data_IF_320125168868
#
_entry.id   IF_320125168868
#
_cell.length_a   1.000
_cell.length_b   1.000
_cell.length_c   1.000
_cell.angle_alpha   90.00
_cell.angle_beta   90.00
_cell.angle_gamma   90.00
#
_symmetry.space_group_name_H-M   'P 1'
#
loop_
_entity.id
_entity.type
_entity.pdbx_description
1 polymer ?
#
# COMPACT_ATOMS: atom_id res chain seq x y z
N UNK A 1 -10.19 -14.87 38.48
CA UNK A 1 -9.81 -14.97 37.12
C UNK A 1 -9.00 -13.48 36.57
N UNK A 2 -7.89 -13.45 36.50
CA UNK A 2 -7.53 -12.47 36.02
C UNK A 2 -6.85 -12.10 34.48
N UNK A 3 -7.70 -11.06 33.98
CA UNK A 3 -7.39 -10.81 32.26
C UNK A 3 -6.81 -9.31 32.53
N UNK A 4 -6.21 -9.33 31.35
CA UNK A 4 -5.58 -8.24 31.32
C UNK A 4 -5.76 -7.29 29.71
N UNK A 5 -6.45 -6.50 29.81
CA UNK A 5 -6.08 -5.65 28.00
C UNK A 5 -5.58 -4.42 27.98
N UNK A 6 -5.07 -4.73 27.01
CA UNK A 6 -4.03 -3.28 26.75
C UNK A 6 -3.79 -2.87 25.61
N UNK A 7 -3.97 -1.39 25.51
CA UNK A 7 -4.38 -0.26 24.70
C UNK A 7 -3.21 -0.35 23.59
N UNK A 8 -3.47 -0.10 22.45
CA UNK A 8 -2.66 0.03 20.93
C UNK A 8 -1.30 1.27 21.13
N UNK A 9 -0.58 0.79 20.94
CA UNK A 9 0.85 1.51 20.39
C UNK A 9 0.66 3.14 19.47
N UNK A 10 -0.57 2.48 18.75
CA UNK A 10 -0.85 3.02 17.27
C UNK A 10 -1.98 4.18 17.28
N UNK A 11 -2.28 4.64 19.22
CA UNK A 11 -2.94 5.14 19.74
C UNK A 11 -2.86 5.95 19.85
N UNK A 12 -3.22 7.89 20.09
CA UNK A 12 -2.79 8.80 20.12
C UNK A 12 -2.08 8.49 22.02
N UNK A 13 -1.37 8.94 21.93
CA UNK A 13 -0.25 8.95 23.77
C UNK A 13 0.25 7.66 24.31
N UNK A 14 0.23 6.73 23.09
CA UNK A 14 0.45 5.40 23.84
C UNK A 14 1.88 4.74 23.08
N UNK A 15 2.47 5.39 22.43
CA UNK A 15 3.31 5.20 21.53
C UNK A 15 5.11 4.93 22.12
N UNK A 16 4.81 5.00 23.19
CA UNK A 16 6.34 4.63 24.17
C UNK A 16 5.98 3.64 25.52
N UNK A 17 4.90 3.93 26.04
CA UNK A 17 4.09 3.02 26.68
C UNK A 17 2.72 2.80 26.91
N UNK A 18 1.67 1.82 26.58
CA UNK A 18 0.69 1.23 26.59
C UNK A 18 0.19 1.69 28.03
N UNK A 19 -1.19 2.14 27.97
CA UNK A 19 -2.58 1.73 28.94
C UNK A 19 -2.73 0.85 29.04
N UNK A 20 -3.03 -0.26 30.46
CA UNK A 20 -3.48 -1.62 30.86
C UNK A 20 -4.82 -1.13 31.62
N UNK A 21 -5.94 -2.27 31.38
CA UNK A 21 -6.54 -2.43 32.34
C UNK A 21 -6.64 -4.09 32.73
N UNK A 22 -6.38 -4.30 34.16
CA UNK A 22 -6.44 -6.04 34.27
C UNK A 22 -8.01 -6.03 35.03
N UNK A 23 -8.77 -7.16 34.74
CA UNK A 23 -10.00 -7.71 35.59
C UNK A 23 -9.39 -8.51 36.46
N UNK A 24 -10.12 -8.04 38.04
CA UNK A 24 -9.35 -8.89 39.04
C UNK A 24 -11.28 -9.44 39.68
N UNK A 25 -10.88 -10.63 40.46
CA UNK A 25 -11.98 -11.13 41.17
C UNK A 25 -13.35 -9.88 41.90
N UNK A 26 -12.47 -9.35 42.28
CA UNK A 26 -13.41 -8.14 43.38
C UNK A 26 -13.24 -6.40 43.04
N UNK A 27 -12.56 -6.40 41.66
CA UNK A 27 -12.58 -5.50 40.58
C UNK A 27 -11.50 -4.72 39.70
N UNK A 28 -10.77 -3.50 39.35
CA UNK A 28 -10.23 -3.38 37.84
C UNK A 28 -8.76 -2.85 38.54
N UNK A 29 -7.85 -3.10 38.23
CA UNK A 29 -6.65 -2.25 37.87
C UNK A 29 -6.32 -1.79 36.82
N UNK A 30 -6.21 -0.39 36.83
CA UNK A 30 -6.04 0.91 35.63
C UNK A 30 -4.76 0.79 35.76
N UNK A 31 -4.00 0.77 35.12
CA UNK A 31 -2.38 1.70 34.89
C UNK A 31 -2.13 2.35 33.29
N UNK A 32 -2.11 4.09 33.84
CA UNK A 32 -2.13 4.89 32.92
C UNK A 32 -0.43 5.09 33.18
N UNK A 33 0.04 5.00 32.26
CA UNK A 33 1.74 5.46 31.80
C UNK A 33 1.93 6.72 31.65
N UNK A 34 2.62 7.74 32.94
CA UNK A 34 3.34 9.14 32.56
C UNK A 34 4.02 9.14 32.53
N UNK A 35 4.70 10.25 31.45
CA UNK A 35 6.32 10.88 31.10
C UNK A 35 7.36 10.57 31.94
N UNK A 36 6.49 10.98 33.57
CA UNK A 36 7.55 10.76 34.52
C UNK A 36 7.23 9.54 35.84
N UNK A 37 5.54 9.50 36.01
CA UNK A 37 5.43 8.00 36.59
C UNK A 37 3.92 7.48 36.30
N UNK A 38 4.35 6.09 36.77
CA UNK A 38 3.43 5.32 36.39
C UNK A 38 2.13 5.73 36.93
N UNK A 39 0.71 6.27 36.95
CA UNK A 39 -0.17 5.74 37.67
C UNK A 39 -0.66 4.83 37.58
N UNK A 40 -0.85 3.96 38.84
CA UNK A 40 -2.01 2.45 38.84
C UNK A 40 -2.80 2.66 40.23
N UNK A 41 -4.22 2.43 39.22
CA UNK A 41 -5.22 2.80 40.35
C UNK A 41 -6.04 1.60 40.18
N UNK A 42 -6.21 0.73 41.52
CA UNK A 42 -7.20 0.09 41.89
C UNK A 42 -8.85 -0.01 42.38
N UNK A 43 -9.47 0.06 41.77
CA UNK A 43 -11.26 0.95 42.26
C UNK A 43 -12.02 -0.75 42.15
N UNK A 44 -12.58 -1.20 43.26
CA UNK A 44 -13.41 -2.49 43.61
C UNK A 44 -14.49 -2.33 42.64
N UNK A 45 -15.39 -3.17 42.56
CA UNK A 45 -16.84 -3.14 41.54
C UNK A 45 -17.74 -2.11 42.28
N UNK A 46 -18.08 -2.23 43.27
CA UNK A 46 -18.75 -1.49 44.29
C UNK A 46 -18.49 0.00 44.27
N UNK A 47 -17.13 0.73 44.17
CA UNK A 47 -17.17 1.93 43.99
C UNK A 47 -17.14 2.41 42.73
N UNK A 48 -17.41 1.85 42.00
CA UNK A 48 -17.17 2.16 40.70
C UNK A 48 -19.24 2.35 40.69
N UNK A 49 -18.92 3.72 40.31
CA UNK A 49 -20.82 4.00 40.21
C UNK A 49 -21.06 4.19 38.50
N UNK A 50 -20.00 4.74 37.84
CA UNK A 50 -20.46 3.93 36.19
C UNK A 50 -19.44 3.68 35.56
N UNK A 51 -19.49 3.43 33.97
CA UNK A 51 -18.47 3.19 33.40
C UNK A 51 -19.01 3.70 31.31
N UNK A 52 -18.27 4.01 30.84
CA UNK A 52 -18.58 5.05 29.73
C UNK A 52 -17.74 4.53 28.88
N UNK A 53 -18.02 4.46 27.62
CA UNK A 53 -17.47 4.11 27.09
C UNK A 53 -17.03 5.01 25.21
N UNK A 54 -16.40 6.05 25.44
CA UNK A 54 -16.42 7.35 24.34
C UNK A 54 -15.36 6.64 22.52
N UNK A 55 -16.40 6.25 22.28
CA UNK A 55 -16.31 5.38 21.27
C UNK A 55 -16.03 6.25 19.78
N UNK A 56 -15.28 7.14 19.27
CA UNK A 56 -15.60 7.85 17.69
C UNK A 56 -16.40 6.91 17.24
N UNK A 57 -17.31 7.57 17.00
CA UNK A 57 -18.30 7.20 15.92
C UNK A 57 -18.38 7.17 14.27
N UNK A 58 -16.99 7.37 14.10
CA UNK A 58 -17.10 7.10 12.60
C UNK A 58 -15.90 6.32 12.07
N UNK A 59 -15.95 5.14 13.06
CA UNK A 59 -14.77 3.78 12.45
C UNK A 59 -15.18 2.69 13.78
N UNK A 60 -16.20 1.74 13.96
CA UNK A 60 -16.72 1.33 15.28
C UNK A 60 -15.57 0.04 15.35
N UNK A 61 -15.11 -0.36 14.20
CA UNK A 61 -14.19 -1.29 14.35
C UNK A 61 -12.68 -1.42 14.43
N UNK A 62 -12.07 -0.20 13.86
CA UNK A 62 -10.21 0.16 14.20
C UNK A 62 -10.55 1.15 14.85
N UNK A 63 -11.51 2.03 15.56
CA UNK A 63 -11.71 2.75 16.80
C UNK A 63 -11.18 2.83 17.88
N UNK A 64 -10.09 3.35 18.20
CA UNK A 64 -9.63 2.73 20.08
C UNK A 64 -10.56 3.92 20.68
N UNK A 65 -11.22 3.05 21.98
CA UNK A 65 -12.41 3.39 22.39
C UNK A 65 -11.38 4.53 23.32
N UNK A 66 -12.12 5.27 24.52
CA UNK A 66 -11.60 5.74 25.83
C UNK A 66 -12.93 4.89 26.86
N UNK A 67 -12.33 4.60 27.67
CA UNK A 67 -13.03 4.35 29.03
C UNK A 67 -12.27 4.90 30.06
N UNK A 68 -13.56 5.10 30.38
CA UNK A 68 -14.00 6.12 31.75
C UNK A 68 -14.26 5.31 32.96
N UNK A 69 -13.91 4.88 34.27
CA UNK A 69 -14.16 4.40 35.39
C UNK A 69 -14.57 5.91 36.12
N UNK A 70 -15.97 6.08 36.64
CA UNK A 70 -16.53 7.08 37.74
C UNK A 70 -16.70 6.12 39.23
N UNK A 71 -15.31 6.48 39.85
CA UNK A 71 -16.09 6.21 41.41
C UNK A 71 -14.49 6.97 42.82
N UNK A 72 -15.37 6.97 43.92
CA UNK A 72 -14.83 7.68 44.84
C UNK A 72 -15.07 9.06 44.62
N UNK A 73 -15.81 9.71 43.76
CA UNK A 73 -15.75 11.19 43.03
C UNK A 73 -14.77 11.47 42.36
N UNK A 74 -13.79 10.50 41.60
CA UNK A 74 -12.80 11.02 40.98
C UNK A 74 -13.23 10.26 39.51
N UNK A 75 -12.88 10.55 38.07
CA UNK A 75 -12.92 10.28 36.49
C UNK A 75 -11.53 9.34 36.47
N UNK A 76 -11.42 8.07 35.84
CA UNK A 76 -9.92 7.74 35.99
C UNK A 76 -10.21 6.75 33.80
N UNK A 77 -9.26 7.94 33.16
CA UNK A 77 -9.60 7.77 32.12
C UNK A 77 -8.47 6.96 31.41
N UNK A 78 -8.83 5.63 30.36
CA UNK A 78 -7.54 5.06 29.93
C UNK A 78 -7.78 4.78 28.50
N UNK A 79 -7.40 5.62 28.01
CA UNK A 79 -7.45 5.63 26.07
C UNK A 79 -6.19 4.80 25.36
N UNK A 80 -6.80 4.54 24.07
CA UNK A 80 -6.14 3.38 22.94
C UNK A 80 -6.66 2.01 23.39
N UNK A 81 -7.63 1.87 23.93
CA UNK A 81 -8.54 -0.13 23.67
C UNK A 81 -9.04 -0.15 22.50
N UNK A 82 -9.21 -1.42 21.66
CA UNK A 82 -9.98 -1.61 20.41
C UNK A 82 -11.24 -1.70 20.98
N UNK A 83 -12.11 -1.23 20.70
CA UNK A 83 -13.63 -0.83 20.79
C UNK A 83 -14.35 -2.41 21.13
N UNK A 84 -14.06 -3.04 20.73
CA UNK A 84 -14.38 -4.64 21.07
C UNK A 84 -13.62 -5.01 22.42
N UNK A 85 -12.01 -4.93 22.60
CA UNK A 85 -11.87 -4.81 24.24
C UNK A 85 -12.80 -3.76 25.39
N UNK A 86 -12.98 -3.03 24.81
CA UNK A 86 -13.76 -1.69 25.51
C UNK A 86 -14.87 -1.92 26.01
N UNK A 87 -15.91 -2.65 25.08
CA UNK A 87 -17.07 -3.25 25.45
C UNK A 87 -16.63 -4.53 26.57
N UNK A 88 -15.98 -5.80 26.12
CA UNK A 88 -15.31 -6.59 26.65
C UNK A 88 -15.38 -6.16 28.80
N UNK A 89 -14.19 -5.54 28.60
CA UNK A 89 -13.81 -4.93 29.45
C UNK A 89 -15.89 -4.39 30.20
N UNK A 90 -16.60 -3.63 30.03
CA UNK A 90 -18.17 -2.99 30.38
C UNK A 90 -18.59 -4.00 30.85
N UNK A 91 -18.40 -4.87 29.76
CA UNK A 91 -19.59 -6.44 30.47
C UNK A 91 -18.95 -6.55 31.46
N UNK A 92 -17.64 -6.86 32.05
CA UNK A 92 -16.88 -7.40 33.12
C UNK A 92 -17.31 -6.31 34.36
N UNK A 93 -17.35 -5.52 33.82
CA UNK A 93 -17.62 -4.87 35.16
C UNK A 93 -18.91 -4.46 35.80
N UNK A 94 -19.79 -4.44 34.70
CA UNK A 94 -21.72 -4.75 35.22
C UNK A 94 -21.67 -6.22 35.52
N UNK A 95 -21.02 -7.01 35.22
CA UNK A 95 -21.17 -8.63 35.76
C UNK A 95 -20.74 -8.60 37.34
N UNK A 96 -19.11 -7.83 37.68
CA UNK A 96 -18.83 -8.25 39.26
C UNK A 96 -19.74 -6.85 39.80
N UNK A 97 -20.22 -5.61 39.17
CA UNK A 97 -21.31 -5.27 40.08
C UNK A 97 -22.86 -6.40 40.44
N UNK A 98 -23.20 -6.41 39.54
CA UNK A 98 -24.30 -7.58 39.29
C UNK A 98 -23.97 -8.92 40.57
N UNK A 99 -22.71 -9.48 40.79
CA UNK A 99 -22.12 -10.57 41.72
C UNK A 99 -22.25 -9.98 42.68
N UNK A 100 -21.75 -8.82 43.28
CA UNK A 100 -21.45 -8.15 45.07
C UNK A 100 -23.20 -7.83 44.93
N UNK A 101 -23.98 -7.62 44.25
CA UNK A 101 -25.66 -7.23 44.89
C UNK A 101 -26.35 -8.64 44.83
N UNK A 102 -25.80 -9.75 44.98
CA UNK A 102 -26.06 -11.16 45.04
C UNK A 102 -26.27 -12.17 46.35
N UNK A 103 -25.62 -10.70 47.62
CA UNK A 103 -25.97 -11.49 48.78
C UNK A 103 -27.18 -11.67 49.87
N UNK A 104 -28.37 -10.92 48.71
CA UNK A 104 -29.83 -11.52 49.55
C UNK A 104 -30.81 -11.35 48.24
N UNK A 105 -30.89 -13.05 47.97
CA UNK A 105 -32.22 -13.41 47.52
C UNK A 105 -32.24 -14.68 46.18
N UNK A 106 -32.14 -15.84 46.98
CA UNK A 106 -33.21 -16.85 46.39
C UNK A 106 -32.62 -17.44 44.25
N UNK A 107 -31.45 -18.39 44.32
CA UNK A 107 -31.57 -19.59 43.73
C UNK A 107 -32.98 -19.30 42.38
N UNK A 108 -31.83 -19.11 41.00
CA UNK A 108 -32.68 -19.55 39.67
C UNK A 108 -31.22 -20.08 38.85
N UNK A 109 -30.60 -21.01 39.22
CA UNK A 109 -29.68 -21.43 38.36
C UNK A 109 -30.85 -22.47 37.38
N UNK A 110 -30.14 -22.68 36.37
CA UNK A 110 -30.67 -23.82 35.09
C UNK A 110 -31.49 -23.10 34.72
N UNK A 111 -31.13 -22.36 33.37
CA UNK A 111 -31.29 -22.35 32.21
C UNK A 111 -30.66 -21.51 30.70
N UNK A 112 -29.62 -20.93 30.93
CA UNK A 112 -28.69 -19.83 30.11
C UNK A 112 -27.55 -20.25 29.61
N UNK A 113 -26.64 -21.43 29.54
CA UNK A 113 -25.61 -21.95 29.44
C UNK A 113 -25.64 -22.26 27.71
N UNK A 114 -26.68 -22.26 27.10
CA UNK A 114 -27.21 -22.90 25.47
C UNK A 114 -27.02 -21.65 24.74
N UNK A 115 -27.94 -20.24 25.35
CA UNK A 115 -28.30 -18.82 24.44
C UNK A 115 -26.90 -18.03 24.44
N UNK A 116 -25.88 -18.41 25.67
CA UNK A 116 -24.95 -17.47 25.55
C UNK A 116 -23.82 -18.22 24.32
N UNK A 117 -23.64 -19.30 24.18
CA UNK A 117 -22.87 -19.82 23.26
C UNK A 117 -22.84 -19.92 21.70
N UNK A 118 -24.42 -19.85 21.61
CA UNK A 118 -25.44 -19.01 19.78
C UNK A 118 -24.86 -17.95 19.67
N UNK A 119 -24.64 -17.00 21.18
CA UNK A 119 -24.66 -15.45 20.78
C UNK A 119 -23.36 -15.31 20.33
N UNK A 120 -22.37 -16.28 21.18
CA UNK A 120 -20.68 -16.06 20.81
C UNK A 120 -20.03 -16.02 19.63
N UNK A 121 -20.98 -17.32 18.89
CA UNK A 121 -20.57 -17.91 17.48
C UNK A 121 -20.83 -16.67 16.36
N UNK A 122 -21.98 -15.75 16.29
CA UNK A 122 -22.67 -15.27 15.38
C UNK A 122 -22.05 -13.24 15.84
N UNK A 123 -21.58 -13.27 16.83
CA UNK A 123 -20.74 -12.56 16.97
C UNK A 123 -19.27 -12.12 16.91
N UNK A 124 -18.30 -13.02 16.91
CA UNK A 124 -17.45 -13.74 16.50
C UNK A 124 -17.21 -13.57 15.09
N UNK A 125 -18.50 -14.05 14.10
CA UNK A 125 -18.49 -14.12 12.46
C UNK A 125 -18.28 -12.70 12.01
N UNK A 126 -19.75 -11.77 12.72
CA UNK A 126 -20.19 -10.66 12.36
C UNK A 126 -18.71 -9.62 12.63
N UNK A 127 -18.05 -9.71 13.74
CA UNK A 127 -16.57 -9.20 14.01
C UNK A 127 -15.21 -9.49 12.87
N UNK A 128 -15.66 -10.64 12.08
CA UNK A 128 -14.73 -11.11 11.09
C UNK A 128 -15.16 -10.20 9.78
N UNK A 129 -16.12 -10.52 9.58
CA UNK A 129 -16.70 -9.63 8.40
C UNK A 129 -16.79 -8.15 8.59
N UNK A 130 -16.40 -7.80 9.94
CA UNK A 130 -16.26 -6.29 9.90
C UNK A 130 -14.84 -6.17 9.44
N UNK A 131 -14.07 -6.39 10.11
CA UNK A 131 -12.83 -7.00 9.99
C UNK A 131 -12.39 -6.60 8.33
N UNK A 132 -12.72 -7.93 7.72
CA UNK A 132 -12.63 -7.64 6.51
C UNK A 132 -12.91 -6.66 5.13
N UNK A 133 -13.98 -5.74 5.91
CA UNK A 133 -14.56 -4.78 5.35
C UNK A 133 -13.83 -3.68 5.41
N UNK A 134 -13.25 -3.35 6.89
CA UNK A 134 -12.19 -2.75 7.30
C UNK A 134 -11.16 -2.55 6.11
N UNK A 135 -10.57 -3.92 6.35
CA UNK A 135 -9.17 -4.08 5.70
C UNK A 135 -9.20 -3.69 3.91
N UNK A 136 -10.68 -3.76 3.62
CA UNK A 136 -10.59 -3.62 1.98
C UNK A 136 -10.76 -2.29 1.76
N UNK A 137 -11.53 -1.54 2.40
CA UNK A 137 -11.83 0.13 2.65
C UNK A 137 -10.37 0.53 2.65
N UNK A 138 -10.03 0.24 3.92
CA UNK A 138 -8.29 0.50 4.34
C UNK A 138 -7.22 0.46 3.32
N UNK A 139 -7.36 -0.55 2.34
CA UNK A 139 -6.34 -0.79 1.29
C UNK A 139 -6.78 -0.15 -0.18
N UNK A 140 -8.17 0.11 -0.37
CA UNK A 140 -8.69 1.10 -1.50
C UNK A 140 -8.11 2.82 -1.11
N UNK A 141 -8.61 2.81 0.35
CA UNK A 141 -8.14 4.49 0.90
C UNK A 141 -6.24 4.97 0.00
N UNK A 142 -5.95 3.81 0.58
CA UNK A 142 -4.42 4.07 0.66
C UNK A 142 -3.68 3.80 -0.84
N UNK A 143 -4.98 3.41 -1.78
CA UNK A 143 -4.97 3.24 -3.42
C UNK A 143 -4.84 4.64 -3.91
N UNK A 144 -6.38 5.20 -3.33
CA UNK A 144 -6.54 6.57 -3.54
C UNK A 144 -5.11 7.79 -3.30
N UNK A 145 -4.87 7.44 -1.74
CA UNK A 145 -3.80 8.74 -1.64
C UNK A 145 -2.83 8.28 -2.25
N UNK A 146 -2.24 7.12 -2.73
CA UNK A 146 -0.93 7.08 -3.27
C UNK A 146 -1.16 7.64 -5.05
N UNK A 147 -2.62 7.78 -5.40
CA UNK A 147 -2.85 8.18 -7.08
C UNK A 147 -2.83 9.21 -6.87
N UNK A 148 -3.18 10.27 -6.05
CA UNK A 148 -3.30 11.63 -5.53
C UNK A 148 -1.59 12.12 -5.46
N UNK A 149 -1.02 11.47 -4.42
CA UNK A 149 0.66 11.81 -4.83
C UNK A 149 1.25 11.40 -5.51
N UNK A 150 1.41 10.71 -6.57
CA UNK A 150 2.03 10.42 -7.25
C UNK A 150 1.54 11.44 -8.40
N UNK A 151 0.31 12.40 -8.54
CA UNK A 151 -0.69 13.35 -9.78
C UNK A 151 0.31 14.57 -9.40
N UNK A 152 0.30 14.80 -8.05
CA UNK A 152 0.85 15.97 -7.37
C UNK A 152 2.16 16.05 -7.68
N UNK A 153 2.94 14.95 -7.51
CA UNK A 153 4.50 14.98 -8.21
C UNK A 153 4.53 15.18 -9.52
N UNK A 154 4.12 14.65 -9.72
CA UNK A 154 4.00 14.17 -11.69
C UNK A 154 4.13 16.29 -12.36
N UNK A 155 2.80 16.93 -11.49
CA UNK A 155 2.44 18.42 -12.08
C UNK A 155 3.59 18.88 -11.47
N UNK A 156 4.91 18.67 -10.87
CA UNK A 156 5.55 19.82 -10.45
C UNK A 156 6.58 19.96 -11.39
N UNK A 157 6.82 18.29 -12.47
CA UNK A 157 8.06 18.00 -13.01
C UNK A 157 7.23 17.48 -14.47
N UNK A 158 6.35 18.14 -14.63
CA UNK A 158 5.52 18.13 -16.17
C UNK A 158 6.43 18.96 -17.08
N UNK A 159 6.28 19.54 -17.86
CA UNK A 159 6.58 20.65 -19.14
C UNK A 159 5.47 21.43 -18.97
N UNK A 160 5.96 22.68 -18.69
CA UNK A 160 4.78 23.84 -18.86
C UNK A 160 4.11 23.78 -20.06
N UNK A 161 4.74 23.02 -21.16
CA UNK A 161 4.29 23.54 -22.60
C UNK A 161 3.61 22.20 -22.77
N UNK A 162 3.90 21.13 -22.46
CA UNK A 162 2.63 20.12 -22.62
C UNK A 162 1.12 19.94 -21.86
N UNK A 163 0.57 20.61 -22.46
CA UNK A 163 -0.90 20.78 -22.01
C UNK A 163 -1.83 19.75 -21.94
N UNK A 164 -1.59 19.00 -22.51
CA UNK A 164 -2.13 17.07 -22.94
C UNK A 164 -1.49 16.53 -21.73
N UNK A 165 -0.34 16.24 -21.29
CA UNK A 165 0.03 15.76 -20.12
C UNK A 165 -0.13 16.63 -18.71
N UNK A 166 -0.48 17.47 -18.80
CA UNK A 166 -1.03 18.64 -17.36
C UNK A 166 -2.79 18.18 -17.58
N UNK A 167 -3.68 18.06 -18.18
CA UNK A 167 -4.82 17.46 -18.47
C UNK A 167 -4.59 16.29 -18.04
N UNK A 168 -4.03 15.44 -18.22
CA UNK A 168 -4.08 14.08 -17.74
C UNK A 168 -3.84 13.83 -16.71
N UNK A 169 -2.91 14.67 -15.79
CA UNK A 169 -2.38 14.77 -14.46
C UNK A 169 -3.16 15.32 -13.77
N UNK A 170 -3.97 16.17 -14.28
CA UNK A 170 -4.83 17.13 -13.16
C UNK A 170 -6.50 15.68 -13.37
N UNK A 171 -6.96 14.78 -14.72
CA UNK A 171 -7.99 14.34 -14.25
C UNK A 171 -7.47 12.93 -13.26
N UNK A 172 -6.48 12.56 -13.03
CA UNK A 172 -5.88 11.55 -11.97
C UNK A 172 -6.16 12.01 -10.71
N UNK A 173 -5.52 13.34 -10.87
CA UNK A 173 -5.65 13.87 -9.18
C UNK A 173 -7.28 14.00 -8.78
N UNK A 174 -7.72 14.63 -9.79
CA UNK A 174 -9.62 14.99 -9.64
C UNK A 174 -10.51 13.41 -9.00
N UNK A 175 -9.57 12.50 -9.97
CA UNK A 175 -10.38 11.37 -10.12
C UNK A 175 -10.21 10.38 -8.11
N UNK A 176 -8.74 10.75 -8.32
CA UNK A 176 -8.22 10.03 -6.38
C UNK A 176 -8.67 10.59 -5.52
N UNK A 177 -8.70 12.47 -5.54
CA UNK A 177 -10.10 13.55 -4.99
C UNK A 177 -10.94 12.62 -4.60
N UNK A 178 -11.61 12.93 -5.61
CA UNK A 178 -13.36 12.29 -5.70
C UNK A 178 -13.43 11.00 -4.44
N UNK A 179 -12.80 9.69 -4.95
CA UNK A 179 -12.88 8.99 -4.66
C UNK A 179 -12.83 8.63 -2.71
N UNK A 180 -11.68 9.39 -2.48
CA UNK A 180 -11.32 10.06 -0.89
C UNK A 180 -12.39 10.60 -0.72
N UNK A 181 -13.28 11.55 -1.56
CA UNK A 181 -14.10 12.50 -0.44
C UNK A 181 -15.56 11.07 -0.25
N UNK A 182 -15.74 10.61 -1.15
CA UNK A 182 -16.99 9.80 -1.50
C UNK A 182 -16.86 8.57 -0.43
N UNK A 183 -15.41 8.14 -0.18
CA UNK A 183 -15.43 7.16 1.34
C UNK A 183 -15.33 7.69 2.29
N UNK A 184 -15.38 9.15 2.13
CA UNK A 184 -15.36 10.01 3.73
C UNK A 184 -16.66 9.93 3.97
N UNK A 185 -17.36 10.56 2.61
CA UNK A 185 -18.56 10.99 3.02
C UNK A 185 -19.37 10.18 3.45
N UNK A 186 -19.26 8.32 2.70
CA UNK A 186 -20.28 7.49 3.29
C UNK A 186 -20.15 6.89 4.61
N UNK A 187 -19.15 7.41 5.29
CA UNK A 187 -18.38 6.81 6.69
C UNK A 187 -18.70 7.64 8.10
N UNK A 188 -19.42 8.70 8.16
CA UNK A 188 -20.04 9.10 8.98
C UNK A 188 -19.75 11.02 9.48
N UNK A 189 -20.19 11.00 10.73
CA UNK A 189 -19.74 12.64 11.20
C UNK A 189 -18.50 12.96 10.82
N UNK A 190 -18.52 15.06 10.44
CA UNK A 190 -16.78 14.79 10.27
C UNK A 190 -16.11 14.52 9.02
N UNK A 191 -16.53 14.34 8.55
CA UNK A 191 -15.92 13.50 7.10
C UNK A 191 -15.22 14.40 6.10
N UNK A 192 -15.86 15.61 6.04
CA UNK A 192 -15.47 16.91 6.04
C UNK A 192 -13.81 17.17 6.79
N UNK A 193 -13.50 17.18 8.01
CA UNK A 193 -12.25 17.47 8.65
C UNK A 193 -11.46 16.24 7.85
N UNK A 194 -11.82 15.08 8.23
CA UNK A 194 -10.92 13.94 8.22
C UNK A 194 -10.52 13.68 6.50
N UNK A 195 -11.07 14.06 5.40
CA UNK A 195 -11.19 14.21 4.30
C UNK A 195 -9.98 15.72 3.96
N UNK A 196 -10.34 16.83 4.47
CA UNK A 196 -9.06 17.90 4.53
C UNK A 196 -8.20 17.92 4.91
N UNK A 197 -7.89 17.16 6.49
CA UNK A 197 -6.75 16.21 6.73
C UNK A 197 -5.80 15.14 5.76
N UNK A 198 -6.10 14.53 5.46
CA UNK A 198 -5.91 13.31 4.41
C UNK A 198 -5.33 14.18 3.26
N UNK A 199 -6.29 14.95 2.90
CA UNK A 199 -5.47 15.39 1.61
C UNK A 199 -4.08 16.71 1.83
N UNK A 200 -4.50 17.04 2.79
CA UNK A 200 -3.01 18.08 3.47
C UNK A 200 -2.32 17.17 3.61
N UNK A 201 -2.03 15.82 4.21
CA UNK A 201 -1.23 14.97 4.43
C UNK A 201 -0.36 14.35 2.82
N UNK A 202 -1.73 14.06 1.64
CA UNK A 202 -1.18 13.59 0.61
C UNK A 202 -0.40 14.70 -0.15
N UNK A 203 0.05 16.20 0.25
CA UNK A 203 0.56 17.36 -0.43
C UNK A 203 1.50 17.29 0.54
N UNK A 204 1.75 16.85 2.10
CA UNK A 204 2.86 17.08 2.36
C UNK A 204 3.85 15.69 2.21
N UNK A 205 3.45 14.76 1.64
CA UNK A 205 4.05 13.63 1.32
C UNK A 205 4.60 13.56 -0.21
N UNK A 206 4.11 14.24 -0.92
CA UNK A 206 4.12 14.68 -2.77
C UNK A 206 5.57 16.02 -2.46
N UNK A 207 4.92 16.95 -1.39
CA UNK A 207 6.18 17.91 -1.44
C UNK A 207 7.73 17.20 -0.55
N UNK A 208 7.80 16.20 -0.10
CA UNK A 208 8.44 15.56 0.65
C UNK A 208 9.42 14.57 -0.54
N UNK A 209 8.82 14.14 -1.81
CA UNK A 209 9.13 13.26 -2.94
C UNK A 209 9.61 14.47 -3.75
N UNK A 210 8.91 15.59 -4.11
CA UNK A 210 9.65 16.87 -4.79
C UNK A 210 10.84 17.33 -4.03
N UNK A 211 11.01 17.62 -2.82
CA UNK A 211 12.18 18.03 -2.69
C UNK A 211 13.19 17.19 -3.15
N UNK A 212 13.07 15.89 -2.26
CA UNK A 212 13.78 15.07 -2.57
C UNK A 212 14.17 14.68 -4.11
N UNK A 213 13.47 14.67 -4.90
CA UNK A 213 13.89 14.65 -6.48
C UNK A 213 14.57 15.68 -7.26
N UNK A 214 14.17 16.74 -6.44
CA UNK A 214 14.72 18.42 -6.95
C UNK A 214 16.18 18.18 -6.25
N UNK A 215 16.08 17.76 -5.23
CA UNK A 215 17.91 17.48 -4.81
C UNK A 215 18.62 16.37 -5.60
N UNK A 216 18.13 15.44 -5.89
CA UNK A 216 18.81 14.67 -6.70
C UNK A 216 19.20 14.95 -8.35
N UNK A 217 18.02 15.94 -8.64
CA UNK A 217 18.75 16.66 -9.87
C UNK A 217 19.38 17.43 -9.77
N UNK A 218 19.49 18.67 -8.57
CA UNK A 218 20.36 19.67 -8.74
C UNK A 218 22.07 18.91 -8.15
N UNK A 219 22.23 17.59 -7.78
CA UNK A 219 23.58 17.44 -7.87
C UNK A 219 23.74 16.61 -9.19
N UNK A 220 23.02 16.51 -10.08
CA UNK A 220 23.65 16.38 -11.24
C UNK A 220 24.26 17.50 -11.98
N UNK A 221 23.45 18.56 -12.21
CA UNK A 221 23.68 19.80 -12.76
C UNK A 221 24.76 20.25 -12.35
N UNK A 222 25.77 20.15 -10.56
CA UNK A 222 26.71 20.78 -10.43
C UNK A 222 27.57 19.61 -10.90
N UNK A 223 27.44 18.64 -11.62
CA UNK A 223 28.66 17.88 -12.03
C UNK A 223 29.20 18.65 -13.94
N UNK A 224 28.10 19.12 -14.19
CA UNK A 224 27.87 19.56 -15.76
C UNK A 224 28.77 21.02 -15.79
N UNK A 225 28.35 22.02 -14.74
CA UNK A 225 29.21 23.38 -14.70
C UNK A 225 31.03 22.93 -15.06
N UNK A 226 31.38 21.80 -14.66
CA UNK A 226 32.76 21.31 -14.15
C UNK A 226 33.10 21.16 -15.22
N UNK A 227 32.09 20.34 -16.75
CA UNK A 227 32.52 20.10 -17.71
C UNK A 227 32.74 20.83 -18.99
N UNK A 228 31.57 22.29 -18.96
CA UNK A 228 31.44 23.55 -19.73
C UNK A 228 32.85 23.87 -19.75
N UNK A 229 33.49 24.26 -18.92
CA UNK A 229 35.02 24.91 -19.01
C UNK A 229 36.04 23.79 -19.59
N UNK A 230 35.61 22.90 -20.22
CA UNK A 230 36.86 21.87 -20.92
C UNK A 230 36.08 22.20 -22.25
N UNK A 231 34.79 22.60 -23.01
CA UNK A 231 34.62 22.86 -24.59
C UNK A 231 34.69 23.79 -24.76
N UNK A 232 34.65 25.10 -24.58
CA UNK A 232 34.89 26.69 -24.74
C UNK A 232 35.67 26.67 -25.64
N UNK A 233 37.04 25.70 -25.81
CA UNK A 233 38.28 25.66 -26.52
C UNK A 233 38.06 25.22 -28.04
N UNK A 234 37.11 24.60 -28.72
CA UNK A 234 37.06 24.37 -29.98
C UNK A 234 35.58 25.16 -30.78
N UNK A 235 35.98 26.23 -30.86
CA UNK A 235 35.17 26.83 -31.83
C UNK A 235 35.19 26.54 -33.05
N UNK A 236 33.93 25.47 -33.71
CA UNK A 236 33.89 24.81 -34.74
C UNK A 236 32.02 25.72 -35.40
N UNK A 237 32.11 26.79 -35.82
CA UNK A 237 31.35 27.65 -36.70
C UNK A 237 30.06 26.61 -37.45
N UNK A 238 29.06 26.41 -36.43
CA UNK A 238 27.78 26.31 -37.74
C UNK A 238 27.13 27.00 -37.52
N UNK A 239 26.47 27.78 -38.39
CA UNK A 239 24.90 28.59 -38.53
C UNK A 239 23.99 27.39 -39.27
N UNK A 240 22.91 26.88 -38.76
CA UNK A 240 21.42 26.74 -39.03
C UNK A 240 20.70 25.97 -37.84
N UNK A 241 19.25 27.13 -38.15
CA UNK A 241 17.91 26.53 -37.93
C UNK A 241 17.67 25.84 -36.63
N UNK A 242 17.46 26.79 -35.74
CA UNK A 242 16.08 26.64 -34.31
C UNK A 242 15.33 25.57 -34.60
N UNK A 243 15.28 23.93 -34.78
CA UNK A 243 14.63 23.87 -34.25
C UNK A 243 14.63 22.99 -32.58
N UNK A 244 13.68 23.56 -31.97
CA UNK A 244 13.56 23.23 -30.61
C UNK A 244 14.22 21.52 -30.64
N UNK A 245 15.44 21.62 -30.13
CA UNK A 245 15.93 20.49 -29.54
C UNK A 245 15.44 20.41 -28.60
N UNK A 246 14.35 19.62 -27.83
CA UNK A 246 14.37 19.04 -26.46
C UNK A 246 15.69 18.67 -26.01
N UNK A 247 15.99 19.52 -25.05
CA UNK A 247 17.69 18.52 -24.34
C UNK A 247 17.65 17.24 -24.50
N UNK A 248 18.85 16.94 -25.24
CA UNK A 248 19.05 15.55 -25.39
C UNK A 248 19.57 14.64 -23.70
N UNK A 249 19.62 15.65 -22.81
CA UNK A 249 20.47 15.31 -21.38
C UNK A 249 18.79 14.91 -20.64
N UNK A 250 17.82 15.68 -20.98
CA UNK A 250 16.40 15.47 -19.99
C UNK A 250 16.29 14.12 -20.30
N UNK A 251 16.01 14.33 -21.90
CA UNK A 251 15.73 13.56 -22.39
C UNK A 251 16.37 11.64 -21.62
N UNK A 252 17.54 12.13 -21.77
CA UNK A 252 18.50 10.73 -21.22
C UNK A 252 18.48 10.64 -20.11
N UNK A 253 18.38 11.42 -18.99
CA UNK A 253 17.77 11.16 -17.55
C UNK A 253 16.95 10.61 -17.30
N UNK A 254 15.62 10.53 -17.93
CA UNK A 254 14.11 10.33 -17.76
C UNK A 254 14.32 8.97 -18.45
N UNK A 255 15.17 8.86 -19.36
CA UNK A 255 15.46 6.99 -19.98
C UNK A 255 16.24 5.85 -18.93
N UNK A 256 17.07 6.44 -18.39
CA UNK A 256 18.38 5.94 -17.09
C UNK A 256 17.36 6.08 -16.14
N UNK A 257 16.56 6.61 -15.70
CA UNK A 257 15.20 6.57 -14.88
C UNK A 257 14.12 5.19 -14.90
N UNK A 258 13.57 4.77 -16.31
CA UNK A 258 12.99 3.81 -16.38
C UNK A 258 13.78 2.29 -17.05
N UNK A 259 15.30 2.58 -17.14
CA UNK A 259 15.86 1.24 -17.11
C UNK A 259 16.14 1.28 -15.81
N UNK A 260 17.03 1.71 -15.19
CA UNK A 260 17.20 2.02 -13.09
C UNK A 260 15.94 1.43 -12.61
N UNK A 261 14.79 1.69 -12.83
CA UNK A 261 13.95 1.04 -12.56
C UNK A 261 13.23 -0.33 -13.09
N UNK A 262 13.43 -0.70 -14.28
CA UNK A 262 13.24 -2.20 -14.91
C UNK A 262 14.33 -2.80 -14.01
N UNK A 263 15.70 -2.68 -13.94
CA UNK A 263 16.26 -3.74 -13.32
C UNK A 263 16.09 -3.66 -11.90
N UNK A 264 15.74 -2.32 -11.07
CA UNK A 264 15.34 -2.97 -9.44
C UNK A 264 13.99 -3.76 -9.46
N UNK A 265 13.15 -3.63 -10.51
CA UNK A 265 11.88 -4.24 -10.76
C UNK A 265 12.35 -5.56 -10.57
N UNK A 266 13.21 -6.00 -12.05
CA UNK A 266 13.45 -7.48 -12.28
C UNK A 266 14.57 -8.20 -10.91
N UNK A 267 14.85 -7.44 -10.15
CA UNK A 267 15.87 -8.00 -9.47
C UNK A 267 15.28 -8.48 -7.96
N UNK A 268 14.22 -8.02 -7.58
CA UNK A 268 13.00 -8.14 -7.05
C UNK A 268 12.17 -9.55 -7.10
N UNK A 269 12.20 -9.78 -8.32
CA UNK A 269 11.42 -10.47 -8.86
C UNK A 269 11.50 -12.31 -8.36
N UNK A 270 10.75 -12.91 -8.01
CA UNK A 270 10.92 -13.90 -7.69
C UNK A 270 10.84 -15.27 -8.62
N UNK A 271 12.03 -15.25 -9.42
CA UNK A 271 12.29 -16.20 -10.87
C UNK A 271 12.25 -17.67 -10.22
N UNK A 272 12.75 -17.98 -9.10
CA UNK A 272 12.55 -19.46 -8.43
C UNK A 272 11.03 -19.88 -8.38
N UNK A 273 10.27 -19.30 -7.89
CA UNK A 273 8.73 -18.91 -8.02
C UNK A 273 8.22 -19.52 -9.69
N UNK A 274 8.30 -18.61 -10.01
CA UNK A 274 7.88 -18.51 -11.50
C UNK A 274 8.55 -19.84 -12.55
N UNK A 275 9.94 -20.35 -12.47
CA UNK A 275 10.20 -21.57 -12.77
C UNK A 275 9.62 -23.03 -12.27
N UNK A 276 9.31 -23.09 -11.11
CA UNK A 276 8.55 -23.56 -10.08
C UNK A 276 7.43 -24.81 -10.61
N UNK A 277 8.06 -25.94 -11.23
CA UNK A 277 6.72 -26.88 -12.09
C UNK A 277 5.62 -27.08 -11.52
N UNK A 278 5.79 -26.96 -10.15
CA UNK A 278 4.41 -27.06 -9.20
C UNK A 278 3.58 -25.88 -9.35
N UNK A 279 3.88 -24.73 -9.24
CA UNK A 279 3.01 -23.95 -9.59
C UNK A 279 3.18 -23.58 -10.77
N UNK A 280 3.79 -23.63 -11.82
CA UNK A 280 3.36 -23.47 -13.10
C UNK A 280 2.02 -24.35 -13.35
N UNK A 281 2.16 -25.42 -13.04
CA UNK A 281 0.96 -26.52 -13.40
C UNK A 281 0.00 -25.98 -12.93
N UNK A 282 -0.14 -25.90 -11.36
CA UNK A 282 -1.28 -25.56 -10.73
C UNK A 282 -1.80 -24.30 -11.17
N UNK A 283 -1.08 -23.49 -12.00
CA UNK A 283 -1.50 -22.35 -12.88
C UNK A 283 -1.45 -22.17 -14.41
N UNK A 284 -1.42 -23.34 -14.94
CA UNK A 284 -1.45 -23.90 -16.45
C UNK A 284 -2.59 -23.09 -16.88
N UNK A 285 -3.48 -22.26 -16.63
CA UNK A 285 -4.68 -21.61 -17.59
C UNK A 285 -3.69 -20.12 -18.00
N UNK A 286 -3.55 -19.59 -16.64
CA UNK A 286 -2.94 -18.29 -16.58
C UNK A 286 -1.70 -18.09 -17.19
N UNK A 287 -0.72 -19.24 -17.27
CA UNK A 287 0.57 -18.85 -17.69
C UNK A 287 -0.18 -18.62 -18.79
N UNK A 288 -0.77 -20.03 -20.13
CA UNK A 288 -0.92 -19.95 -20.92
C UNK A 288 -1.50 -18.36 -21.78
N UNK A 289 -2.24 -17.97 -20.98
CA UNK A 289 -2.82 -16.44 -21.28
C UNK A 289 -1.57 -15.48 -20.65
N UNK A 290 -0.92 -15.68 -20.23
CA UNK A 290 0.10 -14.42 -19.91
C UNK A 290 0.94 -14.68 -20.90
N UNK A 291 1.23 -16.03 -21.59
CA UNK A 291 1.98 -16.45 -22.90
C UNK A 291 1.89 -16.08 -24.12
N UNK A 292 0.38 -15.54 -24.07
CA UNK A 292 -0.36 -15.14 -25.28
C UNK A 292 -0.30 -13.92 -25.70
N UNK A 293 -0.32 -13.33 -24.58
CA UNK A 293 -0.63 -11.39 -24.11
C UNK A 293 0.67 -10.95 -24.49
N UNK A 294 1.83 -11.54 -24.15
CA UNK A 294 2.98 -11.20 -24.11
C UNK A 294 3.53 -11.28 -25.35
N UNK A 295 2.69 -11.93 -26.34
CA UNK A 295 3.33 -11.76 -28.38
C UNK A 295 2.36 -10.69 -28.33
N UNK A 296 1.28 -10.19 -27.67
CA UNK A 296 0.53 -9.34 -28.58
C UNK A 296 0.14 -8.24 -27.63
N UNK A 297 1.42 -7.11 -28.21
CA UNK A 297 0.97 -6.01 -26.91
C UNK A 297 0.24 -4.71 -27.15
N UNK A 298 -0.48 -5.77 -28.07
CA UNK A 298 -1.81 -4.47 -27.98
C UNK A 298 -2.62 -4.88 -26.96
N UNK A 299 -2.62 -6.12 -26.51
CA UNK A 299 -3.53 -7.06 -25.23
C UNK A 299 -2.67 -6.69 -23.53
N UNK A 300 -1.99 -5.93 -23.89
CA UNK A 300 -1.19 -6.17 -22.62
C UNK A 300 -1.89 -5.24 -21.00
N UNK A 301 -2.74 -4.12 -22.28
CA UNK A 301 -3.22 -3.36 -21.26
C UNK A 301 -4.83 -4.42 -20.70
N UNK A 302 -5.01 -4.78 -21.29
CA UNK A 302 -6.62 -5.49 -21.23
C UNK A 302 -5.95 -6.81 -20.35
N UNK A 303 -4.87 -7.78 -20.60
CA UNK A 303 -3.98 -8.20 -19.41
C UNK A 303 -3.98 -8.50 -18.35
N UNK A 304 -3.33 -6.82 -18.31
CA UNK A 304 -2.79 -6.02 -16.65
C UNK A 304 -4.41 -5.88 -16.18
N UNK A 305 -5.25 -5.97 -16.52
CA UNK A 305 -6.64 -5.36 -15.74
C UNK A 305 -7.12 -6.90 -15.37
N UNK A 306 -7.28 -7.88 -16.46
CA UNK A 306 -7.42 -9.40 -15.94
C UNK A 306 -6.52 -9.75 -14.74
N UNK A 307 -5.23 -9.58 -14.91
CA UNK A 307 -4.30 -10.26 -13.33
C UNK A 307 -4.67 -9.54 -12.19
N UNK A 308 -5.08 -7.71 -12.50
CA UNK A 308 -5.36 -7.14 -11.37
C UNK A 308 -6.68 -7.37 -10.40
N UNK A 309 -7.53 -8.30 -11.47
CA UNK A 309 -8.77 -8.82 -11.18
C UNK A 309 -8.64 -9.77 -10.32
N UNK A 310 -7.75 -10.74 -10.99
CA UNK A 310 -7.28 -12.62 -10.15
C UNK A 310 -6.56 -11.91 -9.09
N UNK A 311 -5.95 -11.13 -8.59
CA UNK A 311 -5.52 -10.85 -7.46
C UNK A 311 -5.77 -10.16 -6.68
N UNK A 312 -7.11 -9.05 -6.71
CA UNK A 312 -8.33 -8.88 -5.73
C UNK A 312 -9.04 -9.89 -5.14
N UNK A 313 -9.41 -11.29 -6.21
CA UNK A 313 -10.13 -12.08 -5.66
C UNK A 313 -9.61 -13.20 -4.76
N UNK A 314 -8.33 -13.70 -4.96
CA UNK A 314 -7.93 -14.51 -4.09
C UNK A 314 -6.45 -14.85 -4.67
N UNK A 315 -5.79 -14.37 -5.64
CA UNK A 315 -4.41 -14.00 -5.79
C UNK A 315 -3.06 -15.14 -5.28
N UNK A 316 -3.12 -16.50 -5.54
CA UNK A 316 -2.07 -16.98 -5.82
C UNK A 316 -0.38 -16.19 -5.99
N UNK A 317 -0.18 -16.21 -4.92
CA UNK A 317 1.44 -15.68 -4.86
C UNK A 317 2.24 -15.35 -6.45
N UNK A 318 1.84 -16.45 -6.88
CA UNK A 318 2.23 -16.88 -8.53
C UNK A 318 1.65 -15.94 -9.36
N UNK A 319 0.59 -15.38 -9.31
CA UNK A 319 -0.35 -14.06 -9.97
C UNK A 319 0.48 -12.72 -10.23
N UNK A 320 1.00 -12.54 -8.89
CA UNK A 320 1.57 -11.41 -7.95
C UNK A 320 2.91 -11.19 -8.70
N UNK A 321 3.57 -12.48 -8.89
CA UNK A 321 4.59 -12.53 -9.77
C UNK A 321 4.73 -12.33 -11.06
N UNK A 322 3.97 -13.19 -11.77
CA UNK A 322 3.23 -12.73 -12.99
C UNK A 322 2.86 -11.37 -13.78
N UNK A 323 2.64 -11.00 -12.75
CA UNK A 323 2.25 -9.49 -12.94
C UNK A 323 3.43 -8.70 -12.98
N UNK A 324 3.84 -9.01 -12.14
CA UNK A 324 5.19 -8.14 -11.64
C UNK A 324 5.85 -8.18 -13.24
N UNK A 325 6.55 -9.63 -13.57
CA UNK A 325 7.15 -9.78 -14.92
C UNK A 325 6.61 -9.17 -16.07
N UNK A 326 5.33 -9.33 -16.16
CA UNK A 326 4.38 -8.19 -16.96
C UNK A 326 4.58 -7.10 -17.06
N UNK A 327 4.60 -6.10 -15.77
CA UNK A 327 5.42 -4.63 -16.19
C UNK A 327 6.66 -4.39 -16.24
N UNK A 328 7.45 -5.00 -16.00
CA UNK A 328 8.75 -5.22 -16.75
C UNK A 328 8.82 -5.42 -18.16
N UNK A 329 8.25 -6.38 -18.41
CA UNK A 329 8.09 -6.50 -20.19
C UNK A 329 7.34 -5.29 -21.01
N UNK A 330 6.53 -4.90 -20.29
CA UNK A 330 5.56 -3.42 -20.72
C UNK A 330 7.05 -2.48 -20.78
N UNK A 331 7.50 -2.09 -19.58
CA UNK A 331 8.49 -1.11 -19.13
C UNK A 331 9.64 -1.40 -20.28
N UNK A 332 9.98 -2.73 -20.55
CA UNK A 332 11.15 -3.03 -21.81
C UNK A 332 10.49 -2.41 -23.16
N UNK A 333 9.05 -3.28 -23.04
CA UNK A 333 8.63 -2.48 -24.85
C UNK A 333 8.00 -1.33 -24.89
N UNK A 334 8.34 -0.26 -23.79
CA UNK A 334 8.12 1.14 -23.80
C UNK A 334 9.50 1.45 -24.37
N UNK A 335 10.35 1.51 -23.27
CA UNK A 335 11.90 1.84 -23.68
C UNK A 335 12.20 1.43 -25.09
N UNK A 336 11.87 0.30 -26.01
CA UNK A 336 12.45 -0.37 -26.90
C UNK A 336 11.87 0.53 -28.17
N UNK A 337 10.59 0.77 -27.76
CA UNK A 337 9.52 1.61 -29.33
C UNK A 337 10.31 3.03 -29.02
N UNK A 338 10.67 3.70 -27.78
CA UNK A 338 11.34 5.21 -27.92
C UNK A 338 12.55 5.40 -28.49
N UNK A 339 13.25 4.10 -28.36
CA UNK A 339 14.52 3.95 -28.68
C UNK A 339 14.64 3.80 -30.49
N UNK A 340 13.52 3.20 -30.86
CA UNK A 340 13.21 3.79 -32.54
C UNK A 340 14.64 4.10 -33.33
N UNK A 341 15.40 4.12 -33.78
CA UNK A 341 16.19 4.94 -35.20
C UNK A 341 17.39 5.23 -34.32
N UNK A 342 17.60 5.07 -33.01
CA UNK A 342 19.07 5.36 -32.44
C UNK A 342 20.15 3.76 -32.65
N UNK A 343 21.59 4.08 -33.08
CA UNK A 343 22.37 3.26 -33.04
C UNK A 343 21.99 1.81 -31.82
N UNK A 344 21.87 2.62 -30.65
CA UNK A 344 20.91 1.29 -29.79
C UNK A 344 19.93 0.16 -29.94
N UNK A 345 18.96 0.94 -31.05
CA UNK A 345 18.00 0.11 -31.42
C UNK A 345 18.34 -1.76 -31.91
N UNK A 346 19.44 -1.61 -32.53
CA UNK A 346 20.00 -3.03 -32.85
C UNK A 346 20.93 -3.80 -31.81
N UNK A 347 20.88 -2.68 -30.43
CA UNK A 347 21.33 -4.16 -29.81
C UNK A 347 19.77 -4.80 -29.19
N UNK A 348 18.88 -4.12 -28.72
CA UNK A 348 17.94 -4.59 -28.27
C UNK A 348 16.51 -5.35 -28.70
N UNK A 349 17.41 -5.65 -30.35
CA UNK A 349 16.70 -6.14 -31.70
C UNK A 349 16.46 -8.24 -31.07
N UNK A 350 16.52 -8.38 -29.40
CA UNK A 350 16.72 -9.82 -29.01
C UNK A 350 15.54 -9.93 -28.34
N UNK A 351 14.38 -9.25 -28.39
CA UNK A 351 12.85 -9.40 -27.43
C UNK A 351 11.70 -10.18 -27.87
N UNK A 352 11.05 -10.50 -27.08
CA UNK A 352 9.70 -11.41 -27.71
C UNK A 352 9.37 -10.95 -28.65
N UNK A 353 9.34 -10.08 -29.78
CA UNK A 353 8.60 -9.89 -30.76
C UNK A 353 9.31 -10.45 -31.60
N UNK A 354 10.49 -11.15 -31.26
CA UNK A 354 11.52 -11.81 -32.72
C UNK A 354 10.39 -13.05 -33.29
N UNK A 355 10.56 -13.19 -34.14
CA UNK A 355 9.41 -14.30 -34.96
C UNK A 355 10.00 -15.96 -34.45
N UNK A 356 10.90 -15.91 -33.92
CA UNK A 356 11.01 -17.20 -33.82
C UNK A 356 10.56 -17.82 -32.11
N UNK A 357 11.01 -16.76 -31.48
CA UNK A 357 10.16 -16.63 -30.29
C UNK A 357 9.01 -16.45 -30.09
N UNK A 358 8.23 -15.27 -31.04
CA UNK A 358 7.05 -15.64 -31.19
C UNK A 358 5.86 -16.59 -31.44
N UNK A 359 7.10 -17.58 -32.49
CA UNK A 359 6.81 -19.00 -32.71
C UNK A 359 6.61 -19.74 -31.69
N UNK A 360 7.67 -19.88 -31.14
CA UNK A 360 7.98 -20.60 -29.82
C UNK A 360 6.86 -20.92 -28.61
N UNK A 361 6.27 -19.36 -28.55
CA UNK A 361 5.86 -19.21 -27.34
C UNK A 361 4.25 -19.41 -27.62
N UNK A 362 3.90 -19.17 -29.13
CA UNK A 362 2.46 -19.93 -29.94
C UNK A 362 2.62 -21.46 -30.29
N UNK A 363 3.51 -22.07 -30.05
CA UNK A 363 3.56 -23.97 -29.49
C UNK A 363 2.66 -24.57 -29.07
N UNK A 364 2.28 -25.05 -29.71
CA UNK A 364 1.16 -26.00 -28.72
C UNK A 364 1.51 -26.70 -27.71
N UNK A 365 2.79 -27.75 -28.49
CA UNK A 365 3.41 -28.80 -28.05
C UNK A 365 4.49 -28.34 -26.73
N UNK A 366 4.96 -26.94 -26.84
CA UNK A 366 5.90 -26.63 -25.68
C UNK A 366 4.99 -26.44 -24.41
N UNK A 367 5.38 -26.82 -23.06
CA UNK A 367 4.87 -26.77 -21.82
C UNK A 367 5.02 -25.52 -21.64
N UNK A 368 3.96 -24.99 -20.94
CA UNK A 368 3.70 -23.72 -20.10
C UNK A 368 5.20 -23.17 -19.47
N UNK A 369 5.71 -24.29 -18.70
CA UNK A 369 7.02 -24.18 -17.90
C UNK A 369 8.20 -23.68 -18.75
N UNK A 370 8.12 -24.36 -19.95
CA UNK A 370 9.42 -23.69 -20.53
C UNK A 370 9.31 -22.22 -21.80
N UNK A 371 7.53 -22.26 -21.93
CA UNK A 371 7.28 -20.45 -22.17
C UNK A 371 7.69 -19.62 -21.27
N UNK A 372 7.44 -20.10 -19.77
CA UNK A 372 7.59 -19.35 -19.03
C UNK A 372 9.48 -18.54 -18.64
N UNK A 373 10.18 -19.56 -18.71
CA UNK A 373 11.78 -19.62 -18.97
C UNK A 373 12.15 -18.83 -19.66
N UNK A 374 11.45 -19.34 -20.98
CA UNK A 374 11.97 -18.58 -22.23
C UNK A 374 11.66 -17.52 -22.35
N UNK A 375 10.12 -16.46 -21.35
CA UNK A 375 10.37 -15.46 -21.70
C UNK A 375 10.98 -14.72 -20.60
N UNK A 376 11.15 -15.43 -19.51
CA UNK A 376 12.13 -15.03 -18.13
C UNK A 376 13.36 -14.77 -18.89
N UNK A 377 14.30 -15.42 -19.96
CA UNK A 377 15.85 -15.49 -20.42
C UNK A 377 15.62 -14.75 -21.77
N UNK A 378 14.17 -14.09 -22.02
CA UNK A 378 14.38 -12.89 -22.81
C UNK A 378 14.41 -11.69 -21.86
N UNK A 379 13.80 -11.75 -21.10
CA UNK A 379 13.79 -10.45 -20.16
C UNK A 379 14.79 -10.21 -19.58
N UNK A 380 15.72 -11.25 -18.79
CA UNK A 380 16.63 -11.02 -18.61
C UNK A 380 18.22 -10.66 -19.23
N UNK A 381 18.18 -11.68 -20.55
CA UNK A 381 19.24 -10.78 -21.75
C UNK A 381 18.92 -9.26 -21.62
N UNK A 382 17.74 -8.54 -21.88
CA UNK A 382 17.77 -7.33 -22.29
C UNK A 382 17.45 -6.26 -20.81
N UNK A 383 17.44 -7.06 -19.76
CA UNK A 383 17.84 -5.95 -18.64
C UNK A 383 19.49 -6.06 -18.44
N UNK A 384 20.07 -7.44 -18.59
CA UNK A 384 21.71 -7.31 -18.53
C UNK A 384 22.18 -6.00 -19.32
N UNK A 385 21.63 -5.86 -20.42
CA UNK A 385 22.02 -5.66 -21.58
C UNK A 385 21.47 -4.07 -21.56
N UNK A 386 20.41 -3.42 -20.63
CA UNK A 386 20.20 -2.04 -19.73
C UNK A 386 21.21 -2.06 -18.45
N UNK A 387 21.62 -2.96 -17.87
CA UNK A 387 22.49 -2.89 -17.18
C UNK A 387 23.99 -2.61 -17.97
N UNK A 388 24.90 -2.69 -18.93
CA UNK A 388 25.68 -2.90 -19.48
C UNK A 388 25.97 -1.76 -20.47
N UNK A 389 24.62 -0.88 -20.71
CA UNK A 389 24.59 0.43 -20.82
C UNK A 389 24.56 1.52 -20.01
N UNK A 390 24.14 1.50 -19.08
CA UNK A 390 24.25 2.40 -18.07
C UNK A 390 25.95 2.32 -17.40
N UNK A 391 26.59 1.45 -17.55
CA UNK A 391 27.57 0.82 -16.92
C UNK A 391 28.52 1.48 -17.83
N UNK A 392 28.33 1.69 -18.97
CA UNK A 392 29.12 2.61 -19.96
C UNK A 392 28.91 4.00 -20.42
N UNK A 393 28.04 4.23 -20.09
CA UNK A 393 27.93 5.88 -19.98
C UNK A 393 28.06 6.79 -18.84
N UNK A 394 28.89 5.77 -17.88
CA UNK A 394 28.89 6.51 -16.54
C UNK A 394 30.78 6.05 -15.97
#
# INVERSE_FOLDING_TARGET
>A
MNIKFVASVLAKGNHVFQASITILDDGVKVKIPGFWKDRETYLTFEEIKGIELNTPSWYSVLSYSTISFFARGIRVEAHGFATSDAKKIKRYVEDGQRGNNKSYGRSSDYRNSDRDKYYSEEESHLDELIRQASSKLQSQMTYYENELIEALVAIEFVDDDDEDAIVEINIKANNARYNIERMYRNNGANWRYNFDATISECHEKADKIIAKQKKDTSLFNDLDDENEEFWENNDIDTNEKSNVREDSDHILMRYNRRVLKAISDYDKLKIELLENTKYVDDNKVTVRQFSRNVIDADKLEEYKSYLEDDINCEGSKYSQELLKLLLIIETCYFLSDKMKGKSYFDSFRFGLTYKNIQSFLKDRDVSPKEKISKIIDCVDNLIQKYDDYIKNQL
#
